data_IF_660011734513
#
_entry.id   IF_660011734513
#
_cell.length_a   1.000
_cell.length_b   1.000
_cell.length_c   1.000
_cell.angle_alpha   90.00
_cell.angle_beta   90.00
_cell.angle_gamma   90.00
#
_symmetry.space_group_name_H-M   'P 1'
#
loop_
_entity.id
_entity.type
_entity.pdbx_description
1 polymer ?
#
# COMPACT_ATOMS: atom_id res chain seq x y z
N UNK A 1 -19.05 7.70 -10.86
CA UNK A 1 -17.92 8.72 -11.28
C UNK A 1 -16.63 8.16 -11.06
N UNK A 2 -15.57 8.42 -12.01
CA UNK A 2 -14.16 7.76 -11.49
C UNK A 2 -13.38 8.36 -10.79
N UNK A 3 -13.20 6.99 -9.81
CA UNK A 3 -12.33 7.29 -8.20
C UNK A 3 -10.92 8.15 -9.82
N UNK A 4 -9.90 9.06 -8.92
CA UNK A 4 -9.06 9.70 -9.56
C UNK A 4 -8.06 9.05 -9.22
N UNK A 5 -6.67 8.87 -10.01
CA UNK A 5 -5.39 8.62 -9.35
C UNK A 5 -5.39 8.59 -8.23
N UNK A 6 -5.15 9.87 -7.88
CA UNK A 6 -5.10 10.33 -6.36
C UNK A 6 -5.64 10.19 -5.51
N UNK A 7 -7.00 9.77 -5.55
CA UNK A 7 -7.96 9.76 -4.64
C UNK A 7 -7.79 7.89 -4.29
N UNK A 8 -7.35 7.08 -5.41
CA UNK A 8 -7.35 5.72 -5.61
C UNK A 8 -6.03 5.33 -4.20
N UNK A 9 -4.60 6.28 -4.69
CA UNK A 9 -3.64 6.23 -3.97
C UNK A 9 -3.99 6.18 -2.56
N UNK A 10 -4.63 7.79 -2.51
CA UNK A 10 -4.51 8.26 -0.77
C UNK A 10 -5.11 6.79 -0.12
N UNK A 11 -6.29 6.09 -0.75
CA UNK A 11 -7.43 5.50 0.18
C UNK A 11 -6.48 4.07 0.39
N UNK A 12 -5.47 3.67 -0.99
CA UNK A 12 -4.52 2.68 -0.39
C UNK A 12 -3.36 2.86 0.60
N UNK A 13 -2.76 4.03 0.79
CA UNK A 13 -1.92 4.23 2.09
C UNK A 13 -2.36 4.81 2.94
N UNK A 14 -3.79 5.17 3.32
CA UNK A 14 -4.21 5.15 4.57
C UNK A 14 -4.54 3.90 5.19
N UNK A 15 -5.29 2.57 3.68
CA UNK A 15 -5.68 1.77 4.67
C UNK A 15 -4.45 0.99 4.75
N UNK A 16 -3.63 1.16 4.08
CA UNK A 16 -2.07 0.59 4.59
C UNK A 16 -1.90 0.72 6.15
N UNK A 17 -1.96 1.94 6.31
CA UNK A 17 -1.18 2.55 7.72
C UNK A 17 -2.53 2.34 8.80
N UNK A 18 -3.53 1.34 8.05
CA UNK A 18 -4.72 1.31 9.64
C UNK A 18 -5.32 2.25 9.64
N UNK A 19 -5.32 3.27 9.09
CA UNK A 19 -5.93 4.22 9.66
C UNK A 19 -7.68 4.74 9.30
N UNK A 20 -8.40 5.03 10.16
CA UNK A 20 -9.51 5.77 9.44
C UNK A 20 -9.76 6.95 8.64
N UNK A 21 -10.34 7.65 7.77
CA UNK A 21 -10.47 9.07 6.99
C UNK A 21 -10.62 9.69 8.37
N UNK A 22 -10.95 9.88 9.40
CA UNK A 22 -11.27 10.55 10.30
C UNK A 22 -9.69 10.98 11.20
N UNK A 23 -8.74 10.15 11.54
CA UNK A 23 -7.83 9.48 12.38
C UNK A 23 -6.42 10.33 10.95
N UNK A 24 -6.60 10.35 9.93
CA UNK A 24 -5.47 10.62 8.78
C UNK A 24 -6.02 12.05 8.73
N UNK A 25 -7.36 12.48 8.45
CA UNK A 25 -7.92 14.00 8.88
C UNK A 25 -7.04 14.88 9.56
N UNK A 26 -7.67 14.11 11.06
CA UNK A 26 -6.73 14.79 12.13
C UNK A 26 -5.41 15.23 12.10
N UNK A 27 -4.88 14.12 11.61
CA UNK A 27 -3.08 13.78 11.12
C UNK A 27 -2.69 14.56 10.23
N UNK A 28 -3.43 15.02 9.63
CA UNK A 28 -2.43 16.38 8.53
C UNK A 28 -3.16 17.41 8.46
N UNK A 29 -4.32 18.05 9.73
CA UNK A 29 -5.20 19.29 10.24
C UNK A 29 -5.58 19.58 8.66
N UNK A 30 -7.13 18.27 8.39
CA UNK A 30 -7.61 18.96 7.06
C UNK A 30 -8.93 17.91 7.23
N UNK A 31 -10.11 19.22 7.06
CA UNK A 31 -11.57 18.28 7.59
C UNK A 31 -11.69 17.19 6.67
N UNK A 32 -12.56 16.28 7.80
CA UNK A 32 -12.89 14.93 6.98
C UNK A 32 -13.61 14.90 5.87
N UNK A 33 -14.58 15.86 5.56
CA UNK A 33 -15.29 16.08 4.58
C UNK A 33 -14.03 16.16 3.18
N UNK A 34 -13.29 16.99 3.76
CA UNK A 34 -12.14 17.18 2.63
C UNK A 34 -11.54 16.00 2.47
N UNK A 35 -11.10 15.49 3.05
CA UNK A 35 -10.20 14.03 2.57
C UNK A 35 -11.35 12.88 1.71
N UNK A 36 -12.32 12.76 2.60
CA UNK A 36 -13.57 11.69 2.05
C UNK A 36 -13.63 12.45 0.23
N UNK A 37 -13.39 13.63 0.13
CA UNK A 37 -13.84 14.20 -0.98
C UNK A 37 -12.79 13.37 -2.15
N UNK A 38 -11.77 14.02 -1.34
CA UNK A 38 -10.09 13.11 -2.13
C UNK A 38 -10.53 12.01 -2.63
N UNK A 39 -10.61 11.31 -1.78
CA UNK A 39 -10.78 9.30 -1.76
C UNK A 39 -11.22 9.28 -2.54
N UNK A 40 -12.71 9.82 -2.89
CA UNK A 40 -14.17 9.44 -3.26
C UNK A 40 -13.84 10.34 -4.67
N UNK A 41 -12.85 11.37 -5.07
CA UNK A 41 -12.12 11.70 -6.50
C UNK A 41 -12.82 13.18 -6.89
N UNK A 42 -13.72 13.25 -6.54
CA UNK A 42 -14.27 14.38 -6.36
C UNK A 42 -13.95 15.94 -6.05
N UNK A 43 -12.67 16.10 -5.34
CA UNK A 43 -11.60 17.06 -5.19
C UNK A 43 -10.12 16.36 -5.30
N UNK A 44 -9.60 17.22 -5.98
CA UNK A 44 -7.97 16.92 -6.24
C UNK A 44 -7.26 18.17 -4.66
N UNK A 45 -6.57 17.45 -3.71
CA UNK A 45 -5.83 18.64 -2.66
C UNK A 45 -4.82 20.00 -3.63
N UNK A 46 -4.96 20.91 -3.11
CA UNK A 46 -3.94 21.96 -3.79
C UNK A 46 -2.91 21.43 -3.41
N UNK A 47 -1.82 22.14 -4.98
CA UNK A 47 -0.65 21.62 -4.75
C UNK A 47 0.27 21.38 -3.35
N UNK A 48 0.01 22.58 -2.66
CA UNK A 48 0.72 22.48 -1.49
C UNK A 48 0.63 22.10 -0.15
N UNK A 49 -0.73 21.29 -0.60
CA UNK A 49 -0.80 19.83 0.71
C UNK A 49 -0.21 18.83 -0.22
N UNK A 50 0.06 18.73 -1.10
CA UNK A 50 1.03 16.91 -1.44
C UNK A 50 2.34 16.67 -1.10
N UNK A 51 2.90 18.16 -0.23
CA UNK A 51 4.33 17.63 0.59
C UNK A 51 4.20 17.24 1.65
N UNK A 52 2.54 17.70 2.75
CA UNK A 52 2.43 16.89 3.36
C UNK A 52 1.61 15.76 3.65
N UNK A 53 1.24 15.01 2.29
CA UNK A 53 0.40 14.19 2.48
C UNK A 53 1.62 13.08 2.23
N UNK A 54 2.39 13.19 1.41
CA UNK A 54 3.29 12.54 0.74
C UNK A 54 4.56 12.45 2.20
N UNK A 55 4.81 13.26 3.14
CA UNK A 55 5.45 13.43 4.23
C UNK A 55 4.78 12.70 5.37
N UNK A 56 3.58 12.45 5.55
CA UNK A 56 2.57 11.95 5.97
C UNK A 56 3.09 10.49 5.78
N UNK A 57 2.97 9.73 4.40
CA UNK A 57 3.19 8.72 4.03
C UNK A 57 4.20 8.14 4.18
N UNK A 58 5.28 8.82 3.74
CA UNK A 58 6.49 8.54 3.50
C UNK A 58 6.96 8.05 2.20
N UNK A 59 5.87 8.56 1.24
CA UNK A 59 6.07 8.62 -0.56
C UNK A 59 6.34 9.95 -1.01
N UNK A 60 6.64 9.41 -1.91
CA UNK A 60 6.89 10.72 -2.86
C UNK A 60 5.76 11.43 -3.94
N UNK A 61 5.73 12.75 -4.05
CA UNK A 61 4.37 13.46 -4.66
C UNK A 61 4.03 12.74 -6.34
N UNK A 62 4.81 11.94 -6.74
CA UNK A 62 4.78 11.58 -7.86
C UNK A 62 3.92 10.37 -7.26
N UNK A 63 4.18 9.48 -6.42
CA UNK A 63 3.39 8.29 -6.01
C UNK A 63 1.92 8.76 -5.62
N UNK A 64 2.01 9.50 -5.27
CA UNK A 64 0.25 10.56 -5.32
C UNK A 64 -0.61 10.54 -6.21
N UNK A 65 0.19 10.69 -7.41
CA UNK A 65 -0.24 11.60 -8.64
C UNK A 65 -0.89 10.13 -9.91
N UNK A 66 0.41 9.26 -9.89
CA UNK A 66 0.57 8.68 -10.60
C UNK A 66 -0.11 7.23 -10.76
N UNK A 67 -0.66 6.40 -12.20
CA UNK A 67 -0.66 5.17 -11.70
C UNK A 67 -0.11 4.25 -11.44
N UNK A 68 -0.09 3.57 -9.84
CA UNK A 68 0.73 3.26 -9.34
C UNK A 68 0.16 1.59 -9.82
N UNK A 69 0.38 0.74 -10.39
CA UNK A 69 -0.02 -0.21 -11.45
C UNK A 69 0.68 -1.96 -10.86
N UNK A 70 2.15 -1.24 -9.93
CA UNK A 70 3.21 -2.68 -9.64
C UNK A 70 3.42 -2.01 -8.35
N UNK A 71 2.95 -3.24 -7.95
CA UNK A 71 3.34 -4.00 -5.99
C UNK A 71 4.89 -4.08 -5.97
N UNK A 72 5.77 -3.96 -6.90
CA UNK A 72 6.72 -3.98 -7.18
C UNK A 72 7.53 -2.37 -6.71
N UNK A 73 6.55 -1.33 -7.36
CA UNK A 73 7.28 0.30 -6.95
C UNK A 73 6.96 0.37 -5.19
N UNK A 74 5.98 -0.85 -4.09
CA UNK A 74 6.37 -0.57 -3.04
C UNK A 74 7.26 -1.61 -1.79
N UNK A 75 7.36 -2.32 -2.83
CA UNK A 75 8.61 -3.16 -2.60
C UNK A 75 10.12 -2.93 -2.43
N UNK A 76 10.49 -2.05 -3.61
CA UNK A 76 11.69 -1.05 -4.50
C UNK A 76 11.94 0.00 -3.15
N UNK A 77 10.77 0.64 -3.09
CA UNK A 77 11.14 2.09 -1.92
C UNK A 77 11.74 1.93 -1.06
N UNK A 78 12.82 2.57 -1.18
CA UNK A 78 13.91 2.76 0.12
C UNK A 78 13.08 3.56 1.32
N UNK A 79 12.36 4.61 0.99
CA UNK A 79 11.81 5.70 2.33
C UNK A 79 10.63 4.90 2.88
N UNK A 80 9.84 3.64 2.61
CA UNK A 80 9.25 3.35 3.71
C UNK A 80 8.96 3.23 5.04
N UNK A 81 9.18 3.90 6.12
CA UNK A 81 9.15 3.92 7.07
C UNK A 81 8.97 2.41 7.86
N UNK A 82 8.23 2.01 7.45
CA UNK A 82 7.33 0.28 7.86
C UNK A 82 8.37 -0.97 7.73
N UNK A 83 8.70 -1.71 8.67
CA UNK A 83 9.08 -3.03 8.89
C UNK A 83 8.97 -4.00 7.47
N UNK A 84 9.80 -4.16 7.07
CA UNK A 84 9.10 -5.15 5.02
C UNK A 84 8.23 -6.56 5.59
N UNK A 85 8.08 -6.92 6.91
CA UNK A 85 7.46 -7.79 7.34
C UNK A 85 5.84 -6.80 7.29
N UNK A 86 5.70 -5.98 8.33
CA UNK A 86 4.11 -4.82 8.40
C UNK A 86 3.79 -4.63 6.78
N UNK A 87 4.68 -4.46 6.21
CA UNK A 87 4.24 -4.14 4.47
C UNK A 87 3.81 -4.48 3.87
N UNK A 88 4.74 -5.89 4.16
CA UNK A 88 4.02 -7.33 3.10
C UNK A 88 3.09 -7.81 4.22
N UNK A 89 3.13 -7.61 5.04
CA UNK A 89 1.34 -8.19 5.77
C UNK A 89 0.48 -7.42 5.40
N UNK A 90 0.40 -5.96 5.50
CA UNK A 90 -0.49 -4.99 4.39
C UNK A 90 -1.03 -4.97 3.59
N UNK A 91 0.01 -5.66 2.51
CA UNK A 91 -0.81 -5.73 0.74
C UNK A 91 -1.33 -7.13 0.91
N UNK A 92 -0.37 -7.66 1.88
CA UNK A 92 -1.39 -9.72 1.80
C UNK A 92 -2.72 -9.53 2.10
N UNK A 93 -3.36 -8.69 3.37
CA UNK A 93 -4.34 -8.80 3.70
C UNK A 93 -5.32 -7.99 2.71
N UNK A 94 -5.12 -7.08 2.38
CA UNK A 94 -5.73 -6.15 1.68
C UNK A 94 -5.64 -7.06 0.37
N UNK A 95 -5.27 -8.25 -0.30
CA UNK A 95 -5.75 -8.58 -1.31
C UNK A 95 -6.49 -10.21 -0.96
N UNK A 96 -6.28 -10.55 0.34
CA UNK A 96 -6.81 -11.53 0.78
C UNK A 96 -8.69 -11.14 1.27
N UNK A 97 -8.75 -10.10 1.84
CA UNK A 97 -10.09 -9.86 1.64
C UNK A 97 -10.88 -9.91 0.71
N UNK A 98 -10.33 -9.96 -0.31
CA UNK A 98 -11.19 -9.77 -1.89
C UNK A 98 -11.51 -10.77 -2.43
N UNK A 99 -10.89 -11.84 -1.58
CA UNK A 99 -10.93 -13.34 -2.19
C UNK A 99 -12.67 -13.87 -1.62
N UNK A 100 -12.82 -15.07 -2.46
CA UNK A 100 -14.24 -15.55 -1.78
C UNK A 100 -13.76 -16.53 -0.38
N UNK A 101 -14.58 -16.56 0.14
CA UNK A 101 -13.91 -17.81 1.51
C UNK A 101 -13.60 -19.15 0.94
N UNK A 102 -15.07 -19.63 -0.15
CA UNK A 102 -14.23 -20.81 -0.49
C UNK A 102 -12.47 -21.47 -1.15
N UNK A 103 -12.06 -20.02 -1.87
CA UNK A 103 -10.69 -20.43 -2.18
C UNK A 103 -9.93 -19.79 -0.81
N UNK A 104 -10.10 -19.21 0.22
CA UNK A 104 -9.21 -18.72 1.36
C UNK A 104 -8.48 -19.90 1.72
N UNK A 105 -8.43 -20.98 1.82
CA UNK A 105 -7.83 -21.75 2.13
C UNK A 105 -6.78 -22.41 1.29
N UNK A 106 -6.50 -22.46 -0.10
CA UNK A 106 -5.53 -22.54 -1.04
C UNK A 106 -4.80 -21.80 -1.22
N UNK A 107 -5.43 -20.51 -0.86
CA UNK A 107 -5.04 -19.29 -1.17
C UNK A 107 -3.44 -19.43 0.04
N UNK A 108 -3.53 -19.39 1.11
CA UNK A 108 -2.90 -19.90 2.56
C UNK A 108 -2.03 -21.17 2.37
N UNK A 109 -2.60 -22.13 1.81
CA UNK A 109 -1.77 -23.17 1.48
C UNK A 109 -0.52 -22.61 0.44
N UNK A 110 -0.66 -21.91 -0.32
CA UNK A 110 0.10 -21.53 -1.72
C UNK A 110 1.42 -20.68 -1.36
N UNK A 111 0.79 -19.58 -0.54
CA UNK A 111 1.88 -18.66 -0.02
C UNK A 111 2.68 -18.96 1.16
N UNK A 112 2.61 -19.87 1.83
CA UNK A 112 3.34 -20.73 2.44
C UNK A 112 4.88 -21.89 2.00
N UNK A 113 3.62 -22.51 0.78
CA UNK A 113 4.58 -22.70 -0.33
C UNK A 113 5.68 -22.36 -1.14
N UNK A 114 4.99 -21.45 -1.50
CA UNK A 114 6.03 -20.49 -2.11
C UNK A 114 6.81 -20.20 -1.48
N UNK A 115 7.03 -19.65 -0.17
CA UNK A 115 7.86 -18.93 1.03
C UNK A 115 9.16 -20.07 1.45
N UNK A 116 8.34 -21.58 1.47
CA UNK A 116 9.51 -22.71 1.64
C UNK A 116 10.45 -22.79 0.39
N UNK A 117 9.62 -22.69 -0.75
CA UNK A 117 10.69 -23.01 -2.21
C UNK A 117 11.49 -21.74 -2.37
N UNK A 118 11.26 -20.54 -2.06
CA UNK A 118 12.54 -18.94 -2.43
C UNK A 118 13.24 -19.45 -1.18
N UNK A 119 12.78 -19.99 0.13
CA UNK A 119 14.19 -20.37 0.92
C UNK A 119 15.00 -20.71 0.64
N UNK A 120 14.76 -22.20 0.05
CA UNK A 120 15.51 -23.09 -0.42
C UNK A 120 16.35 -23.03 -1.52
N UNK A 121 15.63 -22.39 -2.48
CA UNK A 121 16.32 -21.59 -3.75
C UNK A 121 17.47 -20.75 -3.15
N UNK A 122 17.47 -19.94 -2.33
CA UNK A 122 18.20 -18.70 -2.20
C UNK A 122 19.54 -19.91 -1.44
N UNK A 123 18.66 -20.72 -0.34
CA UNK A 123 20.53 -21.54 0.15
C UNK A 123 21.07 -22.45 -0.94
N UNK A 124 20.59 -22.97 -1.94
CA UNK A 124 20.89 -23.16 -3.09
C UNK A 124 22.30 -22.55 -3.96
N UNK A 125 21.60 -21.12 -4.11
CA UNK A 125 22.01 -20.32 -5.00
C UNK A 125 23.15 -19.67 -4.52
N UNK A 126 23.24 -19.53 -2.55
CA UNK A 126 24.18 -19.41 -2.25
C UNK A 126 25.10 -20.53 -1.81
N UNK A 127 25.10 -21.38 -1.91
CA UNK A 127 26.66 -22.57 -1.73
C UNK A 127 27.19 -22.80 -3.43
N UNK A 128 26.26 -22.20 -4.54
CA UNK A 128 26.94 -22.39 -5.86
C UNK A 128 27.72 -21.32 -6.21
N UNK A 129 27.79 -20.35 -5.61
CA UNK A 129 28.42 -18.94 -5.49
C UNK A 129 29.93 -19.09 -4.84
N UNK A 130 30.11 -19.93 -4.43
CA UNK A 130 31.15 -20.33 -3.41
C UNK A 130 32.45 -21.35 -4.35
#
# INVERSE_FOLDING_TARGET
MENTTFGKNLTKLRVIRGLSKKEFAKAINTPYSTVASWERGEKIPKIERLPTIAKFFNVSEAYLLNNVTDDNDILESTELPTDPIERMAQILIEKYRNIPDEHKPRVEKEILRIAQLLRIEIEMNSQNGK
#
